data_IF_472406396800
#
_entry.id   IF_472406396800
#
_cell.length_a   1.000
_cell.length_b   1.000
_cell.length_c   1.000
_cell.angle_alpha   90.00
_cell.angle_beta   90.00
_cell.angle_gamma   90.00
#
_symmetry.space_group_name_H-M   'P 1'
#
loop_
_entity.id
_entity.type
_entity.pdbx_description
1 polymer ?
#
# COMPACT_ATOMS: atom_id res chain seq x y z
N UNK A 1 -14.78 -6.67 -5.21
CA UNK A 1 -12.93 -6.40 -5.32
C UNK A 1 -12.29 -7.08 -4.51
N UNK A 2 -10.84 -6.87 -3.55
CA UNK A 2 -10.34 -7.51 -3.11
C UNK A 2 -10.02 -6.94 -1.57
N UNK A 3 -10.06 -6.98 -0.59
CA UNK A 3 -9.64 -6.57 0.56
C UNK A 3 -8.16 -5.81 0.83
N UNK A 4 -8.45 -4.75 1.12
CA UNK A 4 -6.85 -3.90 1.09
C UNK A 4 -5.84 -4.25 2.10
N UNK A 5 -7.10 -5.02 3.71
CA UNK A 5 -6.03 -4.84 4.54
C UNK A 5 -4.63 -5.56 5.11
N UNK A 6 -4.29 -6.95 4.38
CA UNK A 6 -3.81 -8.07 4.66
C UNK A 6 -3.56 -8.95 3.20
N UNK A 7 -2.30 -9.55 3.38
CA UNK A 7 -2.04 -10.44 2.62
C UNK A 7 -2.82 -11.91 1.91
N UNK A 8 -4.07 -12.13 2.69
CA UNK A 8 -4.76 -12.89 2.42
C UNK A 8 -5.67 -12.90 1.02
N UNK A 9 -5.80 -11.66 0.48
CA UNK A 9 -6.02 -11.20 -0.82
C UNK A 9 -7.89 -11.94 -0.43
N UNK A 10 -8.50 -11.26 0.40
CA UNK A 10 -9.98 -11.75 0.67
C UNK A 10 -10.71 -11.10 -0.41
N UNK A 11 -11.80 -11.83 -1.28
CA UNK A 11 -12.44 -11.35 -2.01
C UNK A 11 -13.65 -10.69 -1.33
N UNK A 12 -14.12 -9.56 -1.54
CA UNK A 12 -15.65 -8.87 -0.71
C UNK A 12 -16.37 -8.37 -1.88
N UNK A 13 -17.60 -7.53 -1.32
CA UNK A 13 -18.23 -7.21 -2.03
C UNK A 13 -18.91 -5.64 -1.35
N UNK A 14 -18.60 -4.45 -2.03
CA UNK A 14 -19.25 -3.06 -1.34
C UNK A 14 -20.56 -3.03 -1.90
N UNK A 15 -21.29 -3.13 -0.71
CA UNK A 15 -22.96 -3.06 -1.24
C UNK A 15 -22.51 -1.00 -0.76
N UNK A 16 -23.24 -0.39 -1.81
CA UNK A 16 -23.53 0.99 -2.18
C UNK A 16 -24.76 1.15 -1.82
N UNK A 17 -24.76 2.63 -1.53
CA UNK A 17 -26.31 2.93 -1.36
C UNK A 17 -26.11 4.93 -1.66
N UNK A 18 -26.70 5.59 -2.04
CA UNK A 18 -26.09 7.12 -2.15
C UNK A 18 -24.65 7.36 -2.13
N UNK A 19 -23.80 6.85 -3.02
CA UNK A 19 -22.77 6.96 -3.17
C UNK A 19 -21.73 6.83 -1.98
N UNK A 20 -22.51 5.68 -0.72
CA UNK A 20 -21.32 5.64 0.42
C UNK A 20 -21.79 4.24 0.80
N UNK A 21 -20.62 3.67 1.04
CA UNK A 21 -20.56 2.42 1.25
C UNK A 21 -21.06 1.81 2.43
N UNK A 22 -22.28 0.96 2.62
CA UNK A 22 -23.12 0.86 3.94
C UNK A 22 -22.87 -0.31 4.75
N UNK A 23 -21.85 -1.12 3.47
CA UNK A 23 -21.89 -2.69 4.46
C UNK A 23 -20.79 -3.61 3.67
N UNK A 24 -20.32 -4.54 3.68
CA UNK A 24 -19.10 -5.25 2.82
C UNK A 24 -19.66 -6.62 3.29
N UNK A 25 -19.04 -7.63 2.32
CA UNK A 25 -20.17 -8.63 2.43
C UNK A 25 -18.62 -9.38 1.81
N UNK A 26 -18.51 -11.01 2.38
CA UNK A 26 -17.83 -11.48 1.61
C UNK A 26 -17.84 -12.53 0.12
N UNK A 27 -17.15 -12.57 -0.61
CA UNK A 27 -17.40 -12.74 -1.90
C UNK A 27 -16.39 -14.91 -1.45
N UNK A 28 -17.09 -15.55 -2.29
CA UNK A 28 -16.67 -16.82 -2.44
C UNK A 28 -15.48 -16.63 -3.67
N UNK A 29 -14.10 -16.36 -2.95
CA UNK A 29 -12.78 -15.82 -3.11
C UNK A 29 -12.39 -17.43 -2.59
N UNK A 30 -11.00 -17.85 -3.62
CA UNK A 30 -10.26 -19.11 -3.01
C UNK A 30 -9.11 -18.99 -1.62
N UNK A 31 -8.99 -17.70 -1.51
CA UNK A 31 -8.77 -17.76 -0.15
C UNK A 31 -9.54 -17.57 1.31
N UNK A 32 -11.09 -16.86 0.86
CA UNK A 32 -11.87 -16.42 1.93
C UNK A 32 -12.84 -17.78 1.68
N UNK A 33 -13.24 -17.66 0.60
CA UNK A 33 -14.62 -18.92 0.64
C UNK A 33 -15.77 -17.99 1.63
N UNK A 34 -16.31 -16.73 1.68
CA UNK A 34 -17.08 -15.45 2.00
C UNK A 34 -16.69 -15.60 3.34
N UNK A 35 -15.81 -16.03 4.06
CA UNK A 35 -15.20 -15.88 5.45
C UNK A 35 -14.40 -14.43 5.04
N UNK A 36 -14.94 -13.62 6.62
CA UNK A 36 -14.19 -11.70 6.49
C UNK A 36 -13.66 -12.16 7.78
N UNK A 37 -12.56 -11.52 8.77
CA UNK A 37 -12.37 -10.66 9.89
C UNK A 37 -12.89 -9.29 10.15
N UNK A 38 -12.54 -8.76 11.44
CA UNK A 38 -13.56 -7.84 11.46
C UNK A 38 -12.82 -6.38 10.46
N UNK A 39 -11.82 -6.33 9.98
CA UNK A 39 -11.15 -5.08 9.57
C UNK A 39 -11.85 -5.55 7.62
N UNK A 40 -12.44 -6.72 7.16
CA UNK A 40 -12.36 -6.51 5.63
C UNK A 40 -14.14 -6.33 5.87
N UNK A 41 -14.63 -6.51 7.07
CA UNK A 41 -15.92 -6.65 7.37
C UNK A 41 -16.98 -4.96 7.76
N UNK A 42 -15.88 -4.38 8.29
CA UNK A 42 -16.10 -3.00 9.36
C UNK A 42 -15.17 -1.68 8.95
N UNK A 43 -13.76 -2.33 8.30
CA UNK A 43 -12.85 -1.38 8.14
C UNK A 43 -12.94 -0.27 6.78
N UNK A 44 -14.31 -0.33 6.41
CA UNK A 44 -14.34 0.81 5.22
C UNK A 44 -14.81 1.88 5.79
N UNK A 45 -14.74 1.92 6.93
CA UNK A 45 -15.23 3.67 7.27
C UNK A 45 -14.64 5.16 6.96
N UNK A 46 -13.37 4.68 7.09
CA UNK A 46 -12.08 5.92 6.44
C UNK A 46 -12.54 6.41 5.11
N UNK A 47 -13.24 5.53 4.29
CA UNK A 47 -13.38 5.49 2.87
C UNK A 47 -14.28 7.22 3.11
N UNK A 48 -15.03 7.37 4.02
CA UNK A 48 -16.28 8.23 4.29
C UNK A 48 -15.58 9.14 5.20
N UNK A 49 -14.60 9.06 5.76
CA UNK A 49 -14.01 9.75 7.13
C UNK A 49 -14.10 11.44 6.55
N UNK A 50 -14.63 12.10 7.68
CA UNK A 50 -14.60 13.57 7.27
C UNK A 50 -13.10 14.11 7.45
N UNK A 51 -12.45 13.30 8.00
CA UNK A 51 -10.96 14.12 8.32
C UNK A 51 -9.91 13.48 6.99
N UNK A 52 -10.74 13.01 6.01
CA UNK A 52 -10.08 12.41 4.45
C UNK A 52 -9.32 13.59 3.49
N UNK A 53 -8.21 14.09 3.18
CA UNK A 53 -8.01 14.76 2.52
C UNK A 53 -8.29 14.81 0.83
N UNK A 54 -8.96 15.61 0.59
CA UNK A 54 -9.98 15.19 -0.94
C UNK A 54 -9.36 16.24 -1.90
N UNK A 55 -8.32 16.95 -1.85
CA UNK A 55 -7.36 18.06 -2.11
C UNK A 55 -5.86 17.90 -2.04
N UNK A 56 -5.28 18.20 -2.98
CA UNK A 56 -3.66 18.43 -2.45
C UNK A 56 -3.36 19.57 -1.87
N UNK A 57 -2.49 19.31 -0.99
CA UNK A 57 -2.20 19.99 0.17
C UNK A 57 -0.48 20.73 -0.07
N UNK A 58 -0.30 21.76 -0.17
CA UNK A 58 0.93 22.51 -0.50
C UNK A 58 1.24 23.43 0.91
N UNK A 59 2.67 23.15 0.96
CA UNK A 59 3.23 23.85 2.01
C UNK A 59 3.12 25.19 1.42
N UNK A 60 3.07 25.72 2.51
CA UNK A 60 3.04 27.55 2.64
C UNK A 60 4.46 27.84 2.40
N UNK A 61 4.34 28.76 1.70
CA UNK A 61 5.91 29.61 1.51
C UNK A 61 6.64 30.32 3.07
N UNK A 62 7.83 30.03 3.10
CA UNK A 62 8.63 30.48 4.21
C UNK A 62 8.60 29.20 5.58
N UNK A 63 7.49 28.23 5.40
CA UNK A 63 7.36 27.28 6.16
C UNK A 63 8.46 25.87 6.35
N UNK A 64 8.98 25.81 7.40
CA UNK A 64 9.99 24.70 7.15
C UNK A 64 9.37 23.33 6.66
N UNK A 65 10.50 22.67 6.47
CA UNK A 65 10.39 21.05 5.88
C UNK A 65 10.88 20.43 7.77
N UNK A 66 10.76 20.98 8.49
CA UNK A 66 10.93 20.31 9.36
C UNK A 66 9.89 19.24 10.67
N UNK A 67 9.90 18.13 11.10
CA UNK A 67 9.40 17.44 11.64
C UNK A 67 8.55 18.13 12.92
N UNK A 68 9.93 18.32 13.57
CA UNK A 68 9.77 18.75 15.05
C UNK A 68 8.40 20.45 14.92
N UNK A 69 8.74 21.27 13.37
CA UNK A 69 7.70 21.96 13.28
C UNK A 69 6.39 21.81 13.25
N UNK A 70 6.09 20.57 12.43
CA UNK A 70 5.16 19.88 11.91
C UNK A 70 4.09 19.71 13.50
N UNK A 71 4.68 19.21 14.83
CA UNK A 71 4.48 18.82 16.05
C UNK A 71 3.93 19.90 16.42
N UNK A 72 4.52 21.26 16.16
CA UNK A 72 4.19 22.41 17.13
C UNK A 72 3.34 22.72 16.47
N UNK A 73 2.74 22.53 15.16
CA UNK A 73 1.45 23.09 14.69
C UNK A 73 0.57 21.93 14.31
N UNK A 74 0.07 21.95 15.10
CA UNK A 74 -1.27 20.29 14.98
C UNK A 74 -2.49 20.45 14.05
N UNK A 75 -2.65 22.07 13.87
CA UNK A 75 -3.40 22.11 12.48
C UNK A 75 -2.67 22.36 11.22
N UNK A 76 -2.61 21.28 10.65
CA UNK A 76 -2.22 21.26 8.92
C UNK A 76 -2.33 22.67 8.32
N UNK A 77 -3.91 23.58 8.94
CA UNK A 77 -3.32 24.56 7.74
C UNK A 77 -2.64 25.56 8.23
N UNK A 78 -2.13 25.62 8.91
CA UNK A 78 -1.13 26.40 9.26
C UNK A 78 0.48 26.36 8.68
N UNK A 79 0.28 24.86 8.30
CA UNK A 79 1.57 24.64 7.62
C UNK A 79 1.47 24.40 5.97
N UNK A 80 0.00 24.08 5.54
CA UNK A 80 -0.15 23.95 4.33
C UNK A 80 -1.52 24.54 4.33
N UNK A 81 -1.63 24.87 2.69
CA UNK A 81 -2.81 25.43 2.10
C UNK A 81 -3.23 24.41 1.23
N UNK A 82 -4.47 24.20 0.80
CA UNK A 82 -4.97 23.53 -0.12
C UNK A 82 -4.63 24.36 -1.73
N UNK A 83 -4.45 23.53 -2.94
CA UNK A 83 -4.43 23.35 -3.58
C UNK A 83 -5.10 22.97 -4.86
N UNK A 84 -5.27 23.27 -6.46
CA UNK A 84 -5.58 22.22 -7.54
C UNK A 84 -4.75 21.47 -7.85
N UNK A 85 -4.88 20.13 -8.36
CA UNK A 85 -4.14 19.03 -9.18
C UNK A 85 -3.33 19.55 -10.00
N UNK A 86 -3.74 20.71 -10.75
CA UNK A 86 -2.82 21.25 -11.73
C UNK A 86 -1.77 21.61 -10.97
N UNK A 87 -1.86 23.07 -9.74
CA UNK A 87 -1.12 23.42 -9.68
C UNK A 87 -0.02 22.48 -8.32
N UNK A 88 -0.24 21.36 -7.74
CA UNK A 88 0.66 20.30 -7.50
C UNK A 88 1.23 19.60 -8.19
N UNK A 89 0.70 19.34 -9.21
CA UNK A 89 1.35 18.44 -10.40
C UNK A 89 2.41 19.09 -10.64
N UNK A 90 2.09 20.37 -11.38
CA UNK A 90 3.21 21.51 -12.14
C UNK A 90 4.15 22.06 -11.17
N UNK A 91 4.08 21.79 -9.59
CA UNK A 91 5.04 22.47 -8.67
C UNK A 91 5.83 20.71 -8.70
N UNK A 92 5.04 19.82 -8.27
CA UNK A 92 5.88 18.58 -8.31
C UNK A 92 7.10 18.09 -9.25
N UNK A 93 6.20 18.03 -10.57
CA UNK A 93 7.14 17.80 -11.67
C UNK A 93 8.31 18.82 -12.35
N UNK A 94 7.84 20.35 -11.73
CA UNK A 94 9.01 21.34 -12.07
C UNK A 94 10.03 20.93 -11.43
N UNK A 95 9.72 21.09 -10.10
CA UNK A 95 10.84 20.63 -8.60
C UNK A 95 11.68 19.46 -9.60
N UNK A 96 10.88 18.47 -9.80
CA UNK A 96 11.60 17.11 -9.86
C UNK A 96 12.50 17.53 -11.07
N UNK A 97 11.60 18.02 -12.49
CA UNK A 97 12.75 18.28 -13.52
C UNK A 97 14.27 19.24 -13.46
N UNK A 98 13.96 20.30 -12.36
CA UNK A 98 15.18 21.18 -12.01
C UNK A 98 15.99 20.37 -11.50
N UNK A 99 15.63 19.65 -10.14
CA UNK A 99 16.73 18.36 -9.22
C UNK A 99 17.48 17.71 -10.76
N UNK A 100 16.93 16.91 -11.39
CA UNK A 100 17.65 15.91 -12.37
C UNK A 100 18.28 16.98 -13.29
N UNK A 101 17.71 18.24 -13.71
CA UNK A 101 18.85 18.90 -14.67
C UNK A 101 19.90 19.26 -13.83
N UNK A 102 20.24 19.75 -12.56
CA UNK A 102 20.60 19.95 -12.24
C UNK A 102 21.90 18.95 -11.40
N UNK A 103 21.37 18.22 -10.77
CA UNK A 103 22.17 17.14 -10.76
C UNK A 103 22.57 15.51 -11.27
N UNK A 104 21.90 16.04 -12.37
CA UNK A 104 21.77 14.52 -13.10
C UNK A 104 20.30 13.46 -12.37
N UNK A 105 20.09 12.36 -13.83
CA UNK A 105 19.30 11.59 -12.86
C UNK A 105 19.46 10.72 -12.03
N UNK A 106 20.26 10.06 -11.44
CA UNK A 106 20.56 9.66 -10.39
C UNK A 106 20.39 10.27 -9.11
N UNK A 107 20.48 11.52 -8.87
CA UNK A 107 19.95 12.52 -7.52
C UNK A 107 18.09 12.39 -7.34
N UNK A 108 17.59 11.63 -8.57
CA UNK A 108 16.22 10.92 -8.16
C UNK A 108 15.91 9.45 -8.44
N UNK A 109 15.02 9.12 -6.55
CA UNK A 109 14.81 7.73 -6.77
C UNK A 109 13.36 7.88 -6.43
N UNK A 110 12.62 6.62 -6.36
CA UNK A 110 11.27 6.21 -6.33
C UNK A 110 11.17 4.77 -5.64
N UNK A 111 10.62 5.03 -4.37
CA UNK A 111 10.31 3.82 -3.36
C UNK A 111 8.55 3.54 -3.76
N UNK A 112 8.51 2.19 -3.97
CA UNK A 112 6.84 1.73 -4.36
C UNK A 112 6.35 1.34 -3.14
N UNK A 113 5.19 0.67 -3.26
CA UNK A 113 4.45 0.16 -2.42
C UNK A 113 3.71 -0.88 -2.50
N UNK A 114 3.47 -1.93 -1.66
CA UNK A 114 2.56 -3.61 -1.59
C UNK A 114 1.35 -2.88 -1.32
N UNK A 115 0.47 -1.45 -1.29
CA UNK A 115 -0.97 -1.49 -0.92
C UNK A 115 -0.87 -0.87 -2.65
N UNK A 116 -0.54 -0.77 -3.49
CA UNK A 116 -1.05 -0.33 -4.99
C UNK A 116 -1.48 -1.83 -6.19
N UNK A 117 -1.91 -1.25 -6.90
CA UNK A 117 -2.39 -2.43 -8.08
C UNK A 117 -1.15 -2.43 -8.53
N UNK A 118 -1.30 -3.89 -9.45
CA UNK A 118 0.43 -3.81 -10.53
C UNK A 118 0.07 -2.88 -11.20
N UNK A 119 -0.84 -2.16 -12.09
CA UNK A 119 -0.77 -0.91 -12.56
C UNK A 119 -0.18 0.00 -12.52
N UNK A 120 -0.57 0.22 -11.05
CA UNK A 120 -0.24 1.25 -10.33
C UNK A 120 1.54 1.30 -9.85
N UNK A 121 1.90 0.01 -9.61
CA UNK A 121 3.54 -0.60 -9.10
C UNK A 121 4.28 -0.09 -11.07
N UNK A 122 3.59 -0.91 -11.93
CA UNK A 122 3.53 -0.87 -13.29
C UNK A 122 4.36 1.09 -13.78
N UNK A 123 3.41 1.67 -13.17
CA UNK A 123 3.00 2.74 -13.92
C UNK A 123 4.49 3.82 -12.88
N UNK A 124 4.51 3.79 -11.77
CA UNK A 124 5.12 4.45 -10.90
C UNK A 124 6.88 3.62 -11.35
N UNK A 125 7.17 2.44 -11.69
CA UNK A 125 8.69 1.68 -12.25
C UNK A 125 8.86 2.79 -13.53
N UNK A 126 7.84 2.54 -14.59
CA UNK A 126 8.02 3.63 -15.90
C UNK A 126 8.42 4.85 -15.09
N UNK A 127 7.40 5.57 -14.37
CA UNK A 127 8.05 6.57 -14.22
C UNK A 127 9.58 7.31 -13.46
N UNK A 128 10.10 6.65 -13.07
CA UNK A 128 11.41 6.78 -12.70
C UNK A 128 12.25 5.98 -13.74
N UNK A 129 11.93 5.11 -14.56
CA UNK A 129 12.80 4.48 -15.57
C UNK A 129 12.95 5.57 -16.73
N UNK A 130 11.73 5.93 -16.92
CA UNK A 130 11.63 7.10 -18.08
C UNK A 130 11.34 8.37 -17.68
N UNK A 131 10.98 8.97 -17.02
CA UNK A 131 10.65 10.26 -16.60
C UNK A 131 11.75 10.91 -15.63
N UNK A 132 12.61 10.29 -15.03
CA UNK A 132 13.45 10.47 -14.11
C UNK A 132 14.72 9.94 -14.73
N UNK A 133 14.37 9.09 -16.04
CA UNK A 133 16.20 8.60 -16.41
C UNK A 133 17.03 7.35 -15.51
N UNK A 134 16.68 6.88 -14.44
CA UNK A 134 17.09 6.53 -13.26
C UNK A 134 17.01 5.02 -12.80
N UNK A 135 17.82 4.14 -12.76
CA UNK A 135 16.85 2.49 -11.83
C UNK A 135 16.63 2.64 -10.82
N UNK A 136 16.97 3.97 -9.75
CA UNK A 136 16.69 3.97 -8.24
C UNK A 136 15.27 3.88 -7.88
N UNK A 137 15.08 2.54 -8.05
CA UNK A 137 13.57 2.00 -7.53
C UNK A 137 13.76 0.87 -7.04
N UNK A 138 12.70 1.27 -5.67
CA UNK A 138 12.74 -0.23 -5.14
C UNK A 138 11.32 -0.03 -4.66
N UNK A 139 10.88 -1.23 -3.77
CA UNK A 139 9.39 -1.73 -3.40
C UNK A 139 9.77 -1.77 -1.74
N UNK A 140 8.50 -1.93 -1.16
CA UNK A 140 8.36 -2.15 0.65
C UNK A 140 8.79 -3.80 0.96
N UNK A 141 8.66 -4.57 0.07
CA UNK A 141 10.09 -5.97 0.06
C UNK A 141 11.04 -5.81 0.65
N UNK A 142 11.75 -4.81 -0.01
CA UNK A 142 13.06 -4.47 0.12
C UNK A 142 13.43 -4.41 2.04
N UNK A 143 12.86 -4.11 2.41
CA UNK A 143 12.94 -4.17 4.49
C UNK A 143 12.09 -5.04 4.80
N UNK A 144 10.51 -5.43 4.21
CA UNK A 144 9.67 -5.93 4.89
C UNK A 144 9.93 -7.52 5.00
N UNK A 145 10.36 -8.59 3.58
CA UNK A 145 10.49 -9.67 3.46
C UNK A 145 11.46 -10.19 2.58
N UNK A 146 12.47 -9.11 2.13
CA UNK A 146 13.58 -9.29 0.96
C UNK A 146 14.47 -10.53 1.66
N UNK A 147 14.69 -11.14 3.09
CA UNK A 147 14.95 -12.74 3.36
C UNK A 147 14.23 -13.89 3.01
N UNK A 148 13.16 -13.37 3.01
CA UNK A 148 11.98 -14.19 2.56
C UNK A 148 12.17 -14.45 0.96
N UNK A 149 12.30 -13.49 0.34
CA UNK A 149 12.26 -13.32 -1.09
C UNK A 149 13.27 -14.35 -1.43
N UNK A 150 14.78 -14.21 -0.35
CA UNK A 150 15.85 -14.59 -1.10
C UNK A 150 15.97 -16.23 -0.55
N UNK A 151 15.75 -16.80 0.39
CA UNK A 151 14.95 -17.91 0.84
C UNK A 151 14.11 -18.66 -0.14
N UNK A 152 13.44 -17.91 -0.83
CA UNK A 152 12.67 -18.69 -1.38
C UNK A 152 12.69 -18.66 -2.92
N UNK A 153 13.70 -17.87 -3.40
CA UNK A 153 14.17 -17.97 -4.64
C UNK A 153 16.07 -19.31 -4.40
N UNK A 154 15.94 -19.46 -3.45
CA UNK A 154 16.98 -20.44 -3.43
C UNK A 154 16.26 -21.75 -3.01
N UNK A 155 14.92 -22.24 -2.22
CA UNK A 155 14.53 -22.91 -2.12
C UNK A 155 13.46 -23.38 -2.89
N UNK A 156 12.81 -22.54 -3.96
CA UNK A 156 11.97 -23.30 -4.58
C UNK A 156 11.72 -22.60 -6.24
N UNK A 157 12.72 -22.06 -5.65
CA UNK A 157 13.15 -20.94 -7.12
C UNK A 157 11.97 -19.51 -7.88
N UNK A 158 11.12 -19.22 -6.65
CA UNK A 158 10.62 -17.88 -7.17
C UNK A 158 10.72 -17.67 -5.91
N UNK A 159 10.14 -16.02 -6.53
CA UNK A 159 10.32 -14.89 -5.22
C UNK A 159 8.95 -14.78 -4.76
N UNK A 160 8.08 -15.62 -4.70
CA UNK A 160 6.73 -15.77 -4.27
C UNK A 160 6.33 -17.14 -3.91
N UNK A 161 5.49 -17.55 -2.84
CA UNK A 161 5.22 -18.75 -2.29
C UNK A 161 4.61 -19.76 -3.64
N UNK A 162 4.53 -21.09 -3.63
CA UNK A 162 3.91 -22.00 -4.77
C UNK A 162 2.31 -22.06 -4.66
N UNK A 163 2.08 -22.02 -3.23
CA UNK A 163 0.87 -22.91 -2.22
C UNK A 163 -0.37 -21.90 -2.20
N UNK A 164 -1.67 -22.38 -2.76
CA UNK A 164 -2.55 -21.40 -2.21
C UNK A 164 -2.71 -21.81 -0.39
N UNK A 165 -3.21 -20.49 -0.18
CA UNK A 165 -3.37 -20.37 1.66
C UNK A 165 -4.21 -21.49 2.21
N UNK A 166 -5.17 -22.42 1.47
CA UNK A 166 -6.32 -23.36 1.30
C UNK A 166 -5.75 -24.60 1.61
N UNK A 167 -4.51 -24.27 0.93
CA UNK A 167 -4.07 -25.94 0.78
C UNK A 167 -3.00 -26.63 2.48
N UNK A 168 -2.87 -25.30 3.39
CA UNK A 168 -2.73 -25.81 4.77
C UNK A 168 -3.83 -26.52 5.53
N UNK A 169 -5.30 -26.71 4.99
CA UNK A 169 -6.00 -27.56 5.59
C UNK A 169 -5.67 -28.52 5.46
N UNK A 170 -4.71 -29.37 4.49
CA UNK A 170 -4.54 -30.90 4.07
C UNK A 170 -2.91 -31.25 4.41
N UNK A 171 -2.44 -30.00 5.36
CA UNK A 171 -1.64 -30.46 6.23
C UNK A 171 -1.56 -31.35 7.62
N UNK A 172 -0.95 -32.64 7.96
CA UNK A 172 -1.03 -33.68 8.70
C UNK A 172 -0.37 -32.73 9.77
N UNK A 173 0.78 -31.83 9.67
CA UNK A 173 1.73 -31.16 10.95
C UNK A 173 1.90 -29.85 10.20
N UNK A 174 1.36 -28.55 11.47
CA UNK A 174 1.85 -27.25 11.04
C UNK A 174 2.47 -26.81 12.01
N UNK A 175 3.73 -26.11 11.48
CA UNK A 175 4.70 -25.60 12.08
C UNK A 175 4.77 -24.03 11.94
N UNK A 176 3.99 -22.72 12.80
CA UNK A 176 4.35 -21.59 13.03
C UNK A 176 5.34 -21.48 13.91
N UNK A 177 6.49 -20.41 13.61
CA UNK A 177 7.63 -19.99 14.34
C UNK A 177 7.26 -18.38 13.63
N UNK A 178 7.50 -17.15 14.69
CA UNK A 178 7.86 -16.51 14.67
C UNK A 178 6.82 -15.50 14.34
N UNK A 179 5.30 -15.97 13.72
CA UNK A 179 4.32 -15.13 13.76
C UNK A 179 3.09 -15.30 14.38
N UNK A 180 2.41 -14.57 14.32
CA UNK A 180 0.61 -14.49 14.54
C UNK A 180 -0.03 -14.82 13.86
N UNK A 181 -0.72 -15.90 13.26
CA UNK A 181 -1.49 -15.50 11.87
C UNK A 181 -2.86 -15.45 12.14
N UNK A 182 -3.18 -15.56 13.83
CA UNK A 182 -4.93 -15.22 14.18
C UNK A 182 -4.80 -13.73 13.71
N UNK A 183 -3.73 -13.07 14.47
CA UNK A 183 -4.06 -11.39 14.73
C UNK A 183 -3.40 -10.77 13.06
N UNK A 184 -2.70 -11.10 12.39
CA UNK A 184 -2.11 -10.69 11.11
C UNK A 184 -3.05 -11.20 9.74
N UNK A 185 -3.13 -12.51 10.01
CA UNK A 185 -3.92 -13.22 8.96
C UNK A 185 -5.05 -13.80 9.29
N UNK A 186 -6.24 -13.17 10.17
CA UNK A 186 -7.14 -14.07 10.40
C UNK A 186 -7.83 -15.30 9.48
N UNK A 187 -8.25 -14.19 8.65
CA UNK A 187 -9.14 -15.73 7.91
C UNK A 187 -7.99 -16.39 7.22
N UNK A 188 -6.94 -16.94 6.84
CA UNK A 188 -6.14 -18.22 7.04
C UNK A 188 -5.74 -18.72 7.74
N UNK A 189 -5.93 -18.45 8.84
CA UNK A 189 -5.94 -18.90 10.08
C UNK A 189 -6.90 -19.82 10.45
N UNK A 190 -8.06 -19.52 10.20
CA UNK A 190 -9.08 -20.16 9.96
C UNK A 190 -8.72 -21.34 9.08
N UNK A 191 -8.35 -21.59 8.36
CA UNK A 191 -8.04 -22.94 7.42
C UNK A 191 -6.73 -23.59 8.19
N UNK A 192 -5.87 -23.27 9.40
CA UNK A 192 -5.20 -23.92 10.26
C UNK A 192 -5.80 -24.53 11.48
N UNK A 193 -6.78 -24.45 11.71
CA UNK A 193 -8.24 -25.03 12.82
C UNK A 193 -8.30 -26.82 12.73
#
# INVERSE_FOLDING_TARGET
>A
SVCPFCGVGCQITYNVRDEKIISVTGRDGPANEKRLCVKGRFGFDYVASPDRLTRPLIRKPGVAKDPAHCEQHPDWREVFREGTWEEALELASGKLVELKVKHGPKSLAGFGSAKGSNEEAYLFQKLVRTGFGSNNVDHCTRLCHASSVAALLEGVGSGAVSNPVKDVEFAELILIIGSNPTANHPVAATWMK
#
